data_IF_416327900223
#
_entry.id   IF_416327900223
#
_cell.length_a   1.000
_cell.length_b   1.000
_cell.length_c   1.000
_cell.angle_alpha   90.00
_cell.angle_beta   90.00
_cell.angle_gamma   90.00
#
_symmetry.space_group_name_H-M   'P 1'
#
loop_
_entity.id
_entity.type
_entity.pdbx_description
1 polymer ?
#
# COMPACT_ATOMS: atom_id res chain seq x y z
N UNK A 1 14.32 -21.13 -7.14
CA UNK A 1 15.17 -19.87 -6.17
C UNK A 1 13.83 -19.18 -5.88
N UNK A 2 12.98 -18.95 -4.95
CA UNK A 2 12.23 -18.24 -4.52
C UNK A 2 11.71 -16.67 -4.99
N UNK A 3 11.03 -16.34 -5.69
CA UNK A 3 10.82 -14.81 -6.48
C UNK A 3 9.74 -14.07 -5.57
N UNK A 4 10.00 -14.11 -3.81
CA UNK A 4 9.20 -13.35 -3.38
C UNK A 4 9.10 -11.95 -3.77
N UNK A 5 7.71 -11.80 -3.76
CA UNK A 5 7.56 -10.07 -4.01
C UNK A 5 6.14 -9.84 -2.92
N UNK A 6 6.24 -8.31 -2.43
CA UNK A 6 5.35 -8.20 -1.79
C UNK A 6 4.30 -7.04 -2.84
N UNK A 7 3.03 -7.53 -3.01
CA UNK A 7 1.96 -6.63 -3.67
C UNK A 7 1.14 -5.77 -2.45
N UNK A 8 1.21 -4.81 -2.61
CA UNK A 8 0.98 -3.53 -1.76
C UNK A 8 -1.14 -3.26 -2.34
N UNK A 9 -1.81 -3.18 -2.04
CA UNK A 9 -3.19 -3.29 -2.06
C UNK A 9 -3.48 -1.75 -1.60
N UNK A 10 -3.70 -0.67 -2.94
CA UNK A 10 -4.41 0.41 -2.35
C UNK A 10 -5.49 1.07 -3.31
N UNK A 11 -6.15 1.88 -2.69
CA UNK A 11 -7.63 2.24 -2.92
C UNK A 11 -7.10 4.14 -3.01
N UNK A 12 -8.14 4.26 -4.30
CA UNK A 12 -7.38 5.46 -4.48
C UNK A 12 -8.74 6.66 -3.85
N UNK A 13 -9.02 7.64 -3.62
CA UNK A 13 -9.74 8.62 -3.64
C UNK A 13 -10.79 9.14 -4.69
N UNK A 14 -12.47 9.17 -4.60
CA UNK A 14 -12.96 9.16 -6.04
C UNK A 14 -12.22 10.55 -6.58
N UNK A 15 -11.72 11.35 -6.33
CA UNK A 15 -11.39 12.99 -6.80
C UNK A 15 -10.07 12.75 -7.07
N UNK A 16 -9.55 11.35 -6.99
CA UNK A 16 -7.58 11.73 -7.38
C UNK A 16 -7.63 11.52 -8.72
N UNK A 17 -8.55 11.47 -9.75
CA UNK A 17 -8.17 11.77 -11.22
C UNK A 17 -7.93 10.20 -11.67
N UNK A 18 -7.55 9.34 -10.83
CA UNK A 18 -6.87 7.88 -11.70
C UNK A 18 -5.84 7.56 -11.21
N UNK A 19 -6.05 6.25 -11.63
CA UNK A 19 -4.24 5.41 -11.56
C UNK A 19 -3.27 6.88 -12.58
N UNK A 20 -2.47 6.46 -11.85
CA UNK A 20 -0.88 7.60 -12.60
C UNK A 20 -0.10 6.51 -13.07
N UNK A 21 0.67 6.04 -13.74
CA UNK A 21 1.63 5.60 -13.77
C UNK A 21 2.95 5.91 -12.98
N UNK A 22 3.08 7.34 -12.77
CA UNK A 22 4.07 8.33 -12.45
C UNK A 22 4.19 7.55 -10.64
N UNK A 23 2.54 7.67 -9.94
CA UNK A 23 3.04 7.40 -9.02
C UNK A 23 2.56 5.87 -8.63
N UNK A 24 2.58 4.68 -9.59
CA UNK A 24 2.72 3.80 -8.82
C UNK A 24 4.50 3.60 -9.23
N UNK A 25 5.19 3.96 -10.04
CA UNK A 25 6.76 4.09 -10.03
C UNK A 25 6.94 4.76 -8.61
N UNK A 26 6.85 5.43 -8.10
CA UNK A 26 7.11 6.57 -7.00
C UNK A 26 6.68 5.23 -5.84
N UNK A 27 5.85 4.82 -5.83
CA UNK A 27 5.46 3.58 -4.78
C UNK A 27 6.45 2.67 -4.43
N UNK A 28 6.72 2.21 -5.55
CA UNK A 28 7.26 0.69 -5.45
C UNK A 28 8.63 1.18 -5.77
N UNK A 29 9.10 2.37 -5.34
CA UNK A 29 10.69 2.66 -5.52
C UNK A 29 10.96 3.01 -3.87
N UNK A 30 9.64 3.66 -3.32
CA UNK A 30 9.73 4.01 -2.42
C UNK A 30 9.81 2.61 -1.26
N UNK A 31 9.15 1.66 -1.54
CA UNK A 31 9.13 0.30 -0.70
C UNK A 31 10.58 -0.38 -0.93
N UNK A 32 10.97 -0.31 -2.12
CA UNK A 32 12.26 -0.79 -2.45
C UNK A 32 13.32 0.08 -1.64
N UNK A 33 13.46 1.61 -1.06
CA UNK A 33 14.17 1.94 -0.98
C UNK A 33 13.85 2.16 0.70
N UNK A 34 12.85 1.83 1.32
CA UNK A 34 12.58 2.10 2.80
C UNK A 34 12.48 0.14 3.11
N UNK A 35 11.95 -0.42 2.39
CA UNK A 35 11.63 -1.31 3.14
C UNK A 35 12.79 -2.75 2.88
N UNK A 36 14.05 -2.47 1.56
CA UNK A 36 14.23 -3.34 0.59
C UNK A 36 13.80 -4.59 0.58
N UNK A 37 12.64 -4.48 0.03
CA UNK A 37 11.49 -5.60 -0.93
C UNK A 37 11.43 -5.44 -2.35
N UNK A 38 11.26 -6.19 -2.87
CA UNK A 38 10.56 -6.48 -4.01
C UNK A 38 8.70 -6.10 -3.76
N UNK A 39 8.41 -5.05 -4.77
CA UNK A 39 7.03 -4.55 -4.24
C UNK A 39 6.18 -4.56 -5.98
N UNK A 40 5.15 -4.86 -6.10
CA UNK A 40 4.13 -5.00 -6.87
C UNK A 40 2.64 -3.99 -6.16
N UNK A 41 2.29 -3.13 -7.66
CA UNK A 41 1.24 -2.49 -6.79
C UNK A 41 -0.25 -2.92 -7.42
N UNK A 42 -1.22 -3.09 -6.59
CA UNK A 42 -2.38 -3.38 -7.51
C UNK A 42 -3.51 -2.23 -6.92
N UNK A 43 -4.20 -1.45 -7.61
CA UNK A 43 -5.06 -0.57 -6.89
C UNK A 43 -6.69 -1.45 -7.28
N UNK A 44 -6.82 -1.12 -6.83
CA UNK A 44 -8.50 -1.50 -6.13
C UNK A 44 -9.88 -1.08 -5.91
N UNK A 45 -11.00 -0.64 -5.90
CA UNK A 45 -11.86 -0.51 -5.67
C UNK A 45 -12.53 0.07 -4.16
N UNK A 46 -12.52 0.86 -4.04
CA UNK A 46 -12.88 1.69 -1.99
C UNK A 46 -13.13 0.27 -1.29
N UNK A 47 -14.04 -0.60 -1.80
CA UNK A 47 -14.80 -1.68 -1.03
C UNK A 47 -14.63 -2.80 -1.05
N UNK A 48 -13.17 -3.20 -2.06
CA UNK A 48 -12.36 -4.46 -2.12
C UNK A 48 -11.09 -4.66 -1.32
N UNK A 49 -11.30 -3.50 -0.28
CA UNK A 49 -9.61 -3.75 0.66
C UNK A 49 -10.50 -4.46 1.49
N UNK A 50 -9.88 -5.06 2.57
CA UNK A 50 -9.92 -5.88 3.90
C UNK A 50 -10.97 -4.60 4.67
N UNK A 51 -11.76 -4.92 4.91
CA UNK A 51 -11.98 -4.13 6.29
C UNK A 51 -11.97 -5.39 7.43
N UNK A 52 -11.02 -5.72 7.92
CA UNK A 52 -10.85 -6.52 8.74
C UNK A 52 -11.81 -6.18 10.56
N UNK A 53 -12.22 -5.06 10.13
CA UNK A 53 -12.15 -4.38 11.61
C UNK A 53 -11.65 -4.39 12.78
N UNK A 54 -10.26 -4.02 12.65
CA UNK A 54 -9.18 -4.14 13.55
C UNK A 54 -9.21 -2.58 13.57
N UNK A 55 -9.74 -2.42 14.85
CA UNK A 55 -9.19 -0.54 15.13
C UNK A 55 -7.95 -0.90 15.55
N UNK A 56 -6.72 -0.48 15.51
CA UNK A 56 -5.85 -0.64 16.24
C UNK A 56 -5.33 0.80 17.24
N UNK A 57 -5.96 0.15 18.35
CA UNK A 57 -5.83 1.60 19.18
C UNK A 57 -4.83 1.73 19.59
N UNK A 58 -3.96 3.12 19.27
CA UNK A 58 -2.60 3.23 19.92
C UNK A 58 -2.16 3.44 21.15
N UNK A 59 -2.35 2.71 21.61
CA UNK A 59 -2.30 2.51 23.47
C UNK A 59 -0.50 2.77 23.96
N UNK A 60 0.27 3.40 22.95
CA UNK A 60 1.75 3.62 23.53
C UNK A 60 1.72 4.86 24.92
N UNK A 61 1.88 4.66 26.13
CA UNK A 61 2.13 5.78 26.60
C UNK A 61 3.48 5.78 26.60
N UNK A 62 4.06 7.50 26.53
CA UNK A 62 5.42 8.01 26.13
C UNK A 62 5.58 8.23 27.55
N UNK A 63 5.88 7.65 28.83
CA UNK A 63 6.26 8.25 30.14
C UNK A 63 7.84 8.13 30.10
#
# INVERSE_FOLDING_TARGET
MAQDAMTLYCVLAEDAGGTSTALEQALIQSIRDVMKLRAELRFVDAQALANDGKVIEDARKYD
#
